data_IF_796229223717
#
_entry.id   IF_796229223717
#
_cell.length_a   1.000
_cell.length_b   1.000
_cell.length_c   1.000
_cell.angle_alpha   90.00
_cell.angle_beta   90.00
_cell.angle_gamma   90.00
#
_symmetry.space_group_name_H-M   'P 1'
#
loop_
_entity.id
_entity.type
_entity.pdbx_description
1 polymer ?
#
# COMPACT_ATOMS: atom_id res chain seq x y z
N UNK A 1 -1.18 -12.81 0.35
CA UNK A 1 -2.50 -12.18 0.70
C UNK A 1 -3.66 -12.68 0.28
N UNK A 2 -4.88 -12.72 1.10
CA UNK A 2 -6.49 -12.75 0.79
C UNK A 2 -6.47 -11.36 0.08
N UNK A 3 -6.73 -10.50 -0.89
CA UNK A 3 -6.75 -9.73 -1.63
C UNK A 3 -8.04 -9.89 -2.68
N UNK A 4 -9.37 -9.73 -2.65
CA UNK A 4 -10.75 -9.29 -3.63
C UNK A 4 -9.99 -9.88 -4.73
N UNK A 5 -9.14 -9.15 -5.36
CA UNK A 5 -8.64 -9.12 -6.57
C UNK A 5 -8.00 -11.44 -6.71
N UNK A 6 -7.23 -11.16 -5.80
CA UNK A 6 -6.48 -12.59 -5.90
C UNK A 6 -7.79 -14.01 -5.88
N UNK A 7 -8.83 -13.98 -4.49
CA UNK A 7 -9.77 -14.56 -4.73
C UNK A 7 -10.70 -14.03 -5.81
N UNK A 8 -10.95 -13.71 -6.73
CA UNK A 8 -11.53 -13.52 -8.41
C UNK A 8 -10.79 -14.02 -9.07
N UNK A 9 -9.73 -13.59 -9.41
CA UNK A 9 -8.32 -14.37 -10.44
C UNK A 9 -8.47 -15.82 -9.98
N UNK A 10 -8.69 -16.52 -8.83
CA UNK A 10 -8.59 -17.61 -8.47
C UNK A 10 -10.20 -18.57 -9.17
N UNK A 11 -10.76 -17.69 -8.48
CA UNK A 11 -12.23 -18.01 -8.58
C UNK A 11 -12.40 -18.49 -10.60
N UNK A 12 -11.59 -17.14 -10.84
CA UNK A 12 -12.16 -17.24 -12.59
C UNK A 12 -11.22 -18.18 -13.34
N UNK A 13 -10.02 -18.86 -12.63
CA UNK A 13 -9.22 -19.65 -13.13
C UNK A 13 -10.12 -21.09 -12.87
N UNK A 14 -10.68 -20.86 -11.79
CA UNK A 14 -11.33 -22.57 -11.38
C UNK A 14 -12.27 -22.79 -12.31
N UNK A 15 -13.09 -21.33 -12.39
CA UNK A 15 -14.44 -21.39 -13.46
C UNK A 15 -13.95 -21.90 -14.45
N UNK A 16 -12.92 -21.21 -15.26
CA UNK A 16 -11.89 -21.72 -16.95
C UNK A 16 -12.15 -23.23 -16.99
N UNK A 17 -10.93 -23.51 -16.19
CA UNK A 17 -10.86 -25.03 -16.09
C UNK A 17 -12.16 -26.00 -15.75
N UNK A 18 -12.98 -26.07 -15.32
CA UNK A 18 -13.92 -26.65 -14.96
C UNK A 18 -15.00 -26.69 -16.16
N UNK A 19 -15.24 -25.55 -16.88
CA UNK A 19 -15.80 -25.22 -18.21
C UNK A 19 -15.14 -25.79 -19.49
N UNK A 20 -13.81 -25.57 -18.99
CA UNK A 20 -13.18 -26.02 -20.83
C UNK A 20 -13.43 -27.66 -20.45
N UNK A 21 -12.99 -28.23 -18.88
CA UNK A 21 -12.83 -29.24 -19.11
C UNK A 21 -14.44 -29.94 -19.75
N UNK A 22 -15.37 -29.69 -18.71
CA UNK A 22 -16.80 -29.91 -19.39
C UNK A 22 -17.56 -29.77 -21.22
N UNK A 23 -16.88 -28.49 -21.42
CA UNK A 23 -17.11 -28.30 -23.07
C UNK A 23 -16.14 -29.69 -23.88
N UNK A 24 -15.15 -29.99 -22.76
CA UNK A 24 -13.80 -30.73 -24.09
C UNK A 24 -13.20 -29.60 -24.60
N UNK A 25 -13.24 -28.52 -24.50
CA UNK A 25 -12.46 -27.31 -25.46
C UNK A 25 -11.31 -26.99 -24.92
N UNK A 26 -10.06 -27.13 -25.76
CA UNK A 26 -8.48 -27.06 -25.36
C UNK A 26 -8.31 -25.15 -25.31
N UNK A 27 -9.12 -24.44 -26.05
CA UNK A 27 -9.15 -23.48 -26.17
C UNK A 27 -9.69 -22.60 -24.89
N UNK A 28 -10.91 -23.19 -24.36
CA UNK A 28 -11.35 -22.53 -22.69
C UNK A 28 -10.34 -23.45 -21.85
N UNK A 29 -9.82 -23.74 -21.82
CA UNK A 29 -8.84 -24.95 -20.61
C UNK A 29 -7.40 -23.57 -20.81
N UNK A 30 -6.96 -23.13 -21.91
CA UNK A 30 -5.84 -22.35 -22.27
C UNK A 30 -6.53 -20.95 -22.12
N UNK A 31 -7.71 -20.38 -21.42
CA UNK A 31 -7.70 -19.23 -21.27
C UNK A 31 -7.91 -19.11 -20.15
N UNK A 32 -7.64 -20.16 -19.25
CA UNK A 32 -7.19 -20.44 -17.62
C UNK A 32 -5.60 -19.69 -17.22
N UNK A 33 -4.94 -20.21 -18.57
CA UNK A 33 -3.52 -19.49 -18.63
C UNK A 33 -3.27 -17.82 -17.85
N UNK A 34 -3.82 -17.17 -18.32
CA UNK A 34 -3.25 -15.21 -17.79
C UNK A 34 -3.56 -15.20 -16.41
N UNK A 35 -5.05 -15.92 -15.64
CA UNK A 35 -5.25 -15.12 -14.40
C UNK A 35 -4.33 -16.24 -14.12
N UNK A 36 -3.86 -17.80 -13.82
CA UNK A 36 -3.17 -18.58 -13.15
C UNK A 36 -1.44 -17.58 -13.20
N UNK A 37 -1.42 -17.34 -14.37
CA UNK A 37 0.36 -16.54 -14.06
C UNK A 37 0.41 -15.55 -13.37
N UNK A 38 -0.67 -14.81 -13.35
CA UNK A 38 -0.85 -13.42 -12.56
C UNK A 38 -0.72 -13.81 -10.80
N UNK A 39 -1.57 -15.11 -10.90
CA UNK A 39 -1.70 -15.50 -9.21
C UNK A 39 0.17 -16.31 -9.05
N UNK A 40 0.76 -16.99 -9.92
CA UNK A 40 1.90 -17.45 -9.50
C UNK A 40 2.96 -16.45 -9.49
N UNK A 41 3.06 -15.44 -10.66
CA UNK A 41 3.62 -14.27 -10.20
C UNK A 41 3.98 -13.51 -8.60
N UNK A 42 2.35 -13.30 -8.37
CA UNK A 42 1.99 -12.57 -6.94
C UNK A 42 2.48 -13.48 -6.48
N UNK A 43 2.45 -14.73 -5.61
CA UNK A 43 2.88 -15.48 -4.86
C UNK A 43 4.34 -15.42 -4.66
N UNK A 44 5.14 -15.27 -5.63
CA UNK A 44 6.71 -15.02 -5.62
C UNK A 44 7.21 -14.03 -5.06
N UNK A 45 6.24 -12.76 -4.75
CA UNK A 45 6.53 -11.46 -5.06
C UNK A 45 6.10 -11.46 -3.50
N UNK A 46 5.93 -11.91 -2.29
CA UNK A 46 5.12 -11.52 -1.38
C UNK A 46 4.89 -9.86 -0.99
N UNK A 47 4.18 -9.24 -0.82
CA UNK A 47 4.22 -7.60 -0.28
C UNK A 47 5.33 -7.45 0.43
N UNK A 48 6.29 -6.55 0.70
CA UNK A 48 7.16 -6.22 2.48
C UNK A 48 6.44 -6.00 3.00
N UNK A 49 6.89 -6.10 4.36
CA UNK A 49 5.99 -5.98 5.65
C UNK A 49 7.13 -5.21 5.85
N UNK A 50 6.20 -3.63 6.20
CA UNK A 50 6.50 -2.07 6.30
C UNK A 50 7.09 -1.95 7.89
N UNK A 51 7.94 -1.51 8.22
CA UNK A 51 9.09 -1.39 9.75
C UNK A 51 9.15 -0.38 9.50
N UNK A 52 8.46 0.88 9.82
CA UNK A 52 8.71 2.42 10.23
C UNK A 52 8.80 2.97 11.59
N UNK A 53 9.65 3.99 11.81
CA UNK A 53 9.61 5.02 12.68
C UNK A 53 9.65 5.92 12.83
N UNK A 54 8.38 6.75 13.45
CA UNK A 54 8.03 7.99 13.32
C UNK A 54 8.02 8.69 14.27
N UNK A 55 8.58 9.91 14.53
CA UNK A 55 8.88 10.84 15.55
C UNK A 55 8.89 12.34 14.83
N UNK A 56 7.81 12.91 16.03
CA UNK A 56 7.35 14.05 15.63
C UNK A 56 7.96 15.03 16.93
N UNK A 57 8.64 16.08 16.42
CA UNK A 57 8.99 17.22 17.70
C UNK A 57 8.46 18.80 17.36
N UNK A 58 8.00 19.05 18.42
CA UNK A 58 7.28 20.36 18.18
C UNK A 58 8.40 21.44 18.51
N UNK A 59 8.08 22.48 18.32
CA UNK A 59 9.53 23.77 18.70
C UNK A 59 9.11 24.33 19.99
N UNK A 60 7.58 24.47 20.56
CA UNK A 60 7.41 23.88 21.67
C UNK A 60 5.95 23.44 21.93
N UNK A 61 5.95 22.81 23.70
CA UNK A 61 5.00 21.92 24.00
C UNK A 61 3.16 22.84 24.47
N UNK A 62 4.01 24.15 24.82
CA UNK A 62 3.33 24.85 24.98
C UNK A 62 2.64 26.54 24.59
N UNK A 63 1.69 26.53 23.79
CA UNK A 63 1.32 27.77 23.21
C UNK A 63 0.22 28.19 22.94
N UNK A 64 0.53 29.65 22.94
CA UNK A 64 -0.96 30.50 23.41
C UNK A 64 -1.69 30.80 21.50
N UNK A 65 -3.09 30.31 21.86
CA UNK A 65 -3.94 30.69 20.41
C UNK A 65 -3.32 31.46 20.12
N UNK A 66 -2.96 31.38 18.33
CA UNK A 66 -2.65 31.93 17.27
C UNK A 66 -1.21 32.32 17.43
N UNK A 67 -0.04 31.45 17.79
CA UNK A 67 0.97 31.43 17.51
C UNK A 67 1.29 30.14 16.94
N UNK A 68 2.20 30.44 15.48
CA UNK A 68 2.95 29.24 15.02
C UNK A 68 3.82 28.48 15.64
N UNK A 69 3.58 27.08 15.48
CA UNK A 69 4.58 25.83 15.88
C UNK A 69 5.17 25.63 15.14
N UNK A 70 6.50 25.37 14.46
CA UNK A 70 7.38 24.43 13.98
C UNK A 70 6.57 22.91 14.19
N UNK A 71 6.43 21.92 13.07
CA UNK A 71 6.40 20.72 13.28
C UNK A 71 7.39 20.00 12.32
N UNK A 72 8.38 18.85 13.24
CA UNK A 72 8.88 18.54 12.20
C UNK A 72 8.62 16.58 12.74
N UNK A 73 8.78 16.40 11.19
CA UNK A 73 8.14 14.84 11.41
C UNK A 73 9.46 14.29 10.50
N UNK A 74 10.28 13.10 11.45
CA UNK A 74 11.34 12.51 10.93
C UNK A 74 10.79 10.89 10.78
N UNK A 75 10.81 10.68 9.69
CA UNK A 75 10.07 8.78 9.16
C UNK A 75 11.20 8.30 8.71
N UNK A 76 11.42 6.84 9.58
CA UNK A 76 12.51 6.13 9.14
C UNK A 76 11.76 4.66 8.81
N UNK A 77 12.32 3.83 7.70
CA UNK A 77 12.09 3.01 7.39
C UNK A 77 13.60 2.08 7.79
N UNK A 78 12.95 0.84 9.12
CA UNK A 78 13.72 -0.38 9.45
C UNK A 78 13.68 -1.78 8.75
N UNK A 79 12.41 -1.57 7.79
CA UNK A 79 12.11 -2.59 7.09
C UNK A 79 12.81 -2.89 5.77
N UNK A 80 12.12 -3.29 4.66
CA UNK A 80 12.72 -3.74 3.28
C UNK A 80 12.75 -2.14 2.64
N UNK A 81 12.87 -1.90 1.82
CA UNK A 81 12.71 -0.61 0.78
C UNK A 81 11.20 -0.85 0.68
N UNK A 82 10.88 0.77 0.89
CA UNK A 82 9.21 0.57 0.20
C UNK A 82 9.04 1.85 -0.81
N UNK A 83 8.72 1.66 -2.20
CA UNK A 83 9.06 1.91 -3.23
C UNK A 83 7.93 3.70 -3.11
N UNK A 84 6.53 3.30 -2.63
CA UNK A 84 5.63 4.24 -2.95
C UNK A 84 4.76 4.33 -1.64
N UNK A 85 4.95 5.27 -0.64
CA UNK A 85 4.80 5.38 0.53
C UNK A 85 3.87 6.76 0.75
N UNK A 86 2.84 6.74 1.04
CA UNK A 86 2.04 8.13 1.32
C UNK A 86 1.97 8.61 3.13
N UNK A 87 2.69 9.43 3.31
CA UNK A 87 2.96 10.11 4.95
C UNK A 87 1.71 11.44 4.48
N UNK A 88 1.11 11.23 5.55
CA UNK A 88 0.38 12.40 6.10
C UNK A 88 0.17 12.56 8.05
N UNK A 89 0.61 13.39 8.07
CA UNK A 89 0.08 14.25 9.35
C UNK A 89 -1.08 14.89 9.33
N UNK A 90 -2.20 14.17 10.03
CA UNK A 90 -3.02 14.76 10.38
C UNK A 90 -3.39 15.49 11.15
N UNK A 91 -3.92 16.56 11.16
CA UNK A 91 -4.05 17.79 11.81
C UNK A 91 -5.41 17.70 12.55
N UNK A 92 -5.69 18.28 13.49
CA UNK A 92 -7.24 18.57 14.19
C UNK A 92 -7.24 19.76 13.11
N UNK A 93 -8.98 20.40 13.51
CA UNK A 93 -9.69 21.03 12.88
C UNK A 93 -8.93 22.25 13.30
N UNK A 94 -8.73 22.73 14.63
CA UNK A 94 -8.17 24.15 14.85
C UNK A 94 -7.09 24.26 14.97
N UNK A 95 -5.94 23.35 13.67
CA UNK A 95 -4.85 23.71 13.54
C UNK A 95 -4.73 24.00 12.00
N UNK A 96 -4.32 24.89 11.21
CA UNK A 96 -3.59 24.69 9.57
C UNK A 96 -2.42 25.22 9.22
N UNK A 97 -1.96 24.12 8.24
CA UNK A 97 -0.55 23.76 8.01
C UNK A 97 -0.49 26.17 7.14
N UNK A 98 0.24 26.93 8.29
CA UNK A 98 0.85 28.03 7.54
C UNK A 98 1.89 27.98 6.51
N UNK A 99 2.97 26.96 6.31
CA UNK A 99 3.72 26.73 5.55
C UNK A 99 4.22 25.28 5.32
N UNK A 100 4.72 25.04 4.56
CA UNK A 100 4.96 23.32 3.68
C UNK A 100 4.21 22.72 3.61
N UNK A 101 4.38 21.50 4.32
CA UNK A 101 3.01 19.97 3.57
C UNK A 101 2.50 19.43 5.12
N UNK A 102 1.85 19.04 5.30
CA UNK A 102 1.65 18.06 6.46
C UNK A 102 1.61 16.83 5.61
N UNK A 103 1.65 16.36 4.09
CA UNK A 103 1.28 15.40 3.13
C UNK A 103 2.62 15.17 2.23
N UNK A 104 3.06 14.02 1.75
CA UNK A 104 4.18 13.37 0.96
C UNK A 104 4.19 12.03 0.75
N UNK A 105 4.06 12.42 -0.47
CA UNK A 105 4.28 10.67 -1.61
C UNK A 105 5.90 10.14 -1.80
N UNK A 106 6.13 9.60 -1.03
CA UNK A 106 7.51 9.49 -1.32
C UNK A 106 8.63 7.79 -1.16
N UNK A 107 9.42 7.76 -1.78
CA UNK A 107 9.84 6.28 -1.87
C UNK A 107 11.19 6.32 -0.54
N UNK A 108 10.69 5.33 0.85
CA UNK A 108 11.92 5.42 1.76
C UNK A 108 12.77 3.82 1.79
N UNK A 109 14.09 4.27 1.26
CA UNK A 109 14.81 3.41 1.47
C UNK A 109 15.26 2.68 3.11
N UNK A 110 16.26 1.49 2.74
CA UNK A 110 16.49 1.35 4.66
C UNK A 110 17.48 1.94 5.18
#
# INVERSE_FOLDING_TARGET
>A
MRTPLSSGLAAASMGLLLLGLVLRSWQVLLLALPPMIVLALGSLAPPPRPRIVALRSLSADRTDAGREVDVELVVRNEGPSLDLVEIADVLPREFAVLRGTNHAVVSLEK
#
